data_IF_156877030963
#
_entry.id   IF_156877030963
#
_cell.length_a   1.000
_cell.length_b   1.000
_cell.length_c   1.000
_cell.angle_alpha   90.00
_cell.angle_beta   90.00
_cell.angle_gamma   90.00
#
_symmetry.space_group_name_H-M   'P 1'
#
loop_
_entity.id
_entity.type
_entity.pdbx_description
1 polymer ?
#
# COMPACT_ATOMS: atom_id res chain seq x y z
N UNK A 1 -0.09 9.20 53.44
CA UNK A 1 -0.12 10.43 52.92
C UNK A 1 0.16 10.47 51.14
N UNK A 2 -0.83 10.44 50.50
CA UNK A 2 -1.08 10.28 48.67
C UNK A 2 -0.64 12.13 48.38
N UNK A 3 0.71 11.64 47.93
CA UNK A 3 0.87 12.64 47.07
C UNK A 3 0.64 12.57 45.43
N UNK A 4 -0.42 13.38 44.73
CA UNK A 4 -1.20 13.73 43.84
C UNK A 4 -0.27 14.29 42.63
N UNK A 5 1.14 13.71 42.08
CA UNK A 5 2.06 15.13 40.87
C UNK A 5 0.83 15.15 40.15
N UNK A 6 0.56 16.70 40.15
CA UNK A 6 -0.54 16.85 38.76
C UNK A 6 1.07 17.42 37.79
N UNK A 7 1.34 16.90 36.60
CA UNK A 7 1.82 17.77 35.80
C UNK A 7 1.29 18.10 34.61
N UNK A 8 0.85 19.58 34.80
CA UNK A 8 0.74 20.06 33.60
C UNK A 8 1.77 20.95 33.32
N UNK A 9 1.35 21.33 32.09
CA UNK A 9 2.69 21.79 30.92
C UNK A 9 3.87 20.35 30.34
N UNK A 10 3.23 20.17 29.07
CA UNK A 10 3.91 19.92 27.74
C UNK A 10 2.94 18.93 26.84
N UNK A 11 1.64 19.25 26.45
CA UNK A 11 0.62 18.19 25.78
C UNK A 11 0.81 18.99 24.58
N UNK A 12 1.26 19.84 24.05
CA UNK A 12 1.68 20.25 22.67
C UNK A 12 2.47 19.95 21.94
N UNK A 13 3.90 19.68 22.59
CA UNK A 13 5.05 19.16 21.88
C UNK A 13 5.33 17.82 21.94
N UNK A 14 4.13 16.79 22.89
CA UNK A 14 4.27 15.67 22.49
C UNK A 14 3.33 14.84 22.04
N UNK A 15 2.55 15.99 21.42
CA UNK A 15 1.62 15.18 20.36
C UNK A 15 2.02 14.62 18.76
N UNK A 16 2.88 15.80 18.50
CA UNK A 16 4.11 15.72 17.42
C UNK A 16 4.47 14.65 17.52
N UNK A 17 5.62 14.57 18.42
CA UNK A 17 6.33 13.44 18.85
C UNK A 17 6.19 12.24 18.57
N UNK A 18 4.54 12.09 19.71
CA UNK A 18 4.31 10.87 20.14
C UNK A 18 3.43 10.39 18.61
N UNK A 19 3.09 11.28 17.69
CA UNK A 19 2.74 10.69 16.77
C UNK A 19 3.71 10.19 15.76
N UNK A 20 4.71 10.56 15.67
CA UNK A 20 6.30 10.51 14.85
C UNK A 20 6.48 8.82 14.88
N UNK A 21 6.39 8.65 16.71
CA UNK A 21 6.92 7.53 17.41
C UNK A 21 5.79 6.59 17.03
N UNK A 22 4.61 6.95 17.40
CA UNK A 22 3.50 5.88 16.64
C UNK A 22 3.73 5.41 15.41
N UNK A 23 3.94 5.73 14.36
CA UNK A 23 4.16 5.74 13.16
C UNK A 23 5.21 4.34 12.89
N UNK A 24 6.47 4.43 14.11
CA UNK A 24 8.09 3.88 13.43
C UNK A 24 7.51 2.57 14.81
N UNK A 25 6.89 2.79 15.77
CA UNK A 25 6.22 1.80 16.64
C UNK A 25 5.10 0.51 16.09
N UNK A 26 5.06 -0.39 16.00
CA UNK A 26 3.92 -1.31 15.52
C UNK A 26 2.85 -1.03 17.05
N UNK A 27 1.18 -0.83 16.91
CA UNK A 27 0.50 -0.98 17.44
C UNK A 27 0.07 -1.77 18.73
N UNK A 28 1.13 -2.39 18.62
CA UNK A 28 1.24 -3.64 19.74
C UNK A 28 2.55 -4.11 20.56
N UNK A 29 3.16 -2.51 20.23
CA UNK A 29 4.69 -2.54 20.96
C UNK A 29 4.47 -0.94 21.77
N UNK A 30 5.16 -0.68 22.71
CA UNK A 30 4.97 0.76 23.24
C UNK A 30 6.36 0.37 24.03
N UNK A 31 6.99 1.77 24.32
CA UNK A 31 7.97 2.13 25.52
C UNK A 31 7.74 2.51 26.76
N UNK A 32 8.33 1.40 27.87
CA UNK A 32 7.93 1.91 29.19
C UNK A 32 9.37 2.40 30.09
N UNK A 33 9.01 3.59 30.31
CA UNK A 33 10.58 4.42 31.12
C UNK A 33 9.80 3.88 32.54
N UNK A 34 10.57 3.60 33.37
CA UNK A 34 11.05 3.31 34.46
C UNK A 34 11.59 3.87 35.85
N UNK A 35 11.57 5.11 36.62
CA UNK A 35 12.58 5.94 37.33
C UNK A 35 12.84 4.89 38.60
N UNK A 36 13.69 4.71 39.10
CA UNK A 36 13.87 4.06 40.62
C UNK A 36 14.82 4.78 40.84
N UNK A 37 15.00 4.78 42.26
CA UNK A 37 15.92 6.06 43.22
C UNK A 37 16.83 4.38 43.84
N UNK A 38 18.00 4.36 43.36
CA UNK A 38 19.11 3.43 43.96
C UNK A 38 20.20 3.72 44.99
N UNK A 39 19.79 3.24 46.23
CA UNK A 39 21.13 3.42 47.30
C UNK A 39 22.11 2.49 46.85
N UNK A 40 23.08 3.51 46.43
CA UNK A 40 25.22 2.42 45.97
C UNK A 40 25.94 3.58 47.23
N UNK A 41 26.36 2.01 48.15
CA UNK A 41 27.48 2.77 49.33
C UNK A 41 26.97 3.88 50.25
N UNK A 42 25.66 3.71 50.63
CA UNK A 42 25.12 3.89 51.56
C UNK A 42 24.76 5.69 51.86
N UNK A 43 25.72 6.59 51.12
CA UNK A 43 25.62 7.90 50.70
C UNK A 43 24.65 8.99 49.75
N UNK A 44 24.30 7.98 48.91
CA UNK A 44 23.82 8.74 47.88
C UNK A 44 23.11 8.58 47.29
N UNK A 45 21.38 8.80 47.35
CA UNK A 45 20.21 8.37 46.52
C UNK A 45 20.80 8.99 44.59
N UNK A 46 21.23 7.47 43.85
CA UNK A 46 21.14 7.57 42.02
C UNK A 46 19.87 7.43 41.92
N UNK A 47 19.37 8.35 40.80
CA UNK A 47 18.19 8.10 40.13
C UNK A 47 18.83 7.11 38.99
N UNK A 48 18.27 5.71 38.87
CA UNK A 48 18.33 5.34 37.60
C UNK A 48 17.17 4.40 36.45
N UNK A 49 17.06 5.06 35.57
CA UNK A 49 16.20 4.72 34.26
C UNK A 49 15.85 3.14 34.08
N UNK A 50 15.28 2.87 33.71
CA UNK A 50 15.29 1.13 32.93
C UNK A 50 13.74 1.88 31.70
N UNK A 51 14.38 2.13 30.62
CA UNK A 51 13.63 2.17 29.45
C UNK A 51 14.11 0.96 28.63
N UNK A 52 12.54 0.35 28.04
CA UNK A 52 12.33 -0.59 27.68
C UNK A 52 11.26 -0.95 26.29
N UNK A 53 11.62 -1.13 25.25
CA UNK A 53 10.23 -1.55 24.21
C UNK A 53 9.38 -3.17 24.93
N UNK A 54 8.57 -3.17 25.18
CA UNK A 54 7.93 -4.01 25.71
C UNK A 54 6.31 -4.21 24.75
N UNK A 55 5.51 -5.73 24.37
CA UNK A 55 4.67 -5.53 24.45
C UNK A 55 3.46 -5.14 24.64
N UNK A 56 2.12 -4.75 24.14
CA UNK A 56 1.13 -3.67 25.32
C UNK A 56 0.39 -5.05 25.83
N UNK A 57 0.03 -4.40 26.93
CA UNK A 57 -0.77 -5.58 27.89
C UNK A 57 -1.46 -6.16 27.62
N UNK A 58 -2.68 -5.57 26.18
CA UNK A 58 -3.51 -6.56 26.34
C UNK A 58 -3.01 -7.07 25.40
N UNK A 59 -2.07 -7.31 24.26
CA UNK A 59 -1.10 -9.02 23.42
C UNK A 59 -0.46 -9.25 24.36
N UNK A 60 -0.12 -9.36 25.49
CA UNK A 60 0.65 -10.08 26.25
C UNK A 60 -0.31 -10.92 27.29
N UNK A 61 -1.47 -10.24 27.59
CA UNK A 61 -2.41 -10.81 27.79
C UNK A 61 -3.34 -11.93 27.10
N UNK A 62 -3.31 -11.55 25.86
CA UNK A 62 -3.85 -12.25 25.12
C UNK A 62 -2.50 -13.46 24.61
N UNK A 63 -1.36 -13.80 24.95
CA UNK A 63 -0.63 -14.43 24.85
C UNK A 63 -0.27 -15.32 25.94
N UNK A 64 -0.95 -14.88 26.91
CA UNK A 64 -0.96 -15.95 28.19
C UNK A 64 -1.90 -16.52 28.50
N UNK A 65 -3.51 -16.61 27.81
CA UNK A 65 -4.53 -16.79 27.58
C UNK A 65 -4.42 -17.70 26.74
N UNK A 66 -4.38 -17.70 25.64
CA UNK A 66 -4.02 -18.70 24.18
C UNK A 66 -2.56 -18.04 23.56
N UNK A 67 -1.84 -18.75 23.47
CA UNK A 67 -0.14 -18.75 22.51
C UNK A 67 -0.82 -18.21 21.21
N UNK A 68 -1.47 -18.99 20.52
CA UNK A 68 -2.34 -18.79 19.49
C UNK A 68 -2.80 -17.66 18.91
N UNK A 69 -3.09 -16.69 19.33
CA UNK A 69 -3.46 -15.65 19.22
C UNK A 69 -2.57 -14.80 19.13
N UNK A 70 -1.57 -15.25 19.49
CA UNK A 70 -0.23 -14.04 19.10
C UNK A 70 0.65 -14.91 18.40
N UNK A 71 0.64 -14.72 16.71
CA UNK A 71 1.50 -15.74 16.04
C UNK A 71 2.57 -15.07 15.62
N UNK A 72 3.48 -14.12 16.33
CA UNK A 72 4.49 -13.63 16.03
C UNK A 72 5.18 -14.09 17.32
N UNK A 73 5.16 -14.13 18.64
CA UNK A 73 5.76 -14.78 19.34
C UNK A 73 5.50 -16.22 19.01
N UNK A 74 7.22 -16.73 19.55
CA UNK A 74 7.04 -18.31 19.57
C UNK A 74 7.78 -18.67 20.49
N UNK A 75 7.69 -19.99 20.99
CA UNK A 75 8.06 -20.47 21.97
C UNK A 75 9.39 -20.56 21.85
N UNK A 76 10.18 -20.75 22.93
CA UNK A 76 11.97 -21.78 22.43
C UNK A 76 11.98 -22.89 22.47
N UNK A 77 11.19 -23.59 22.73
CA UNK A 77 10.93 -25.26 22.69
C UNK A 77 10.48 -25.57 21.20
N UNK A 78 9.44 -24.81 20.92
CA UNK A 78 9.16 -25.21 19.23
C UNK A 78 10.41 -24.45 18.33
N UNK A 79 11.68 -24.17 18.68
CA UNK A 79 12.45 -23.84 17.64
C UNK A 79 13.77 -24.20 17.73
N UNK A 80 14.42 -24.41 19.23
CA UNK A 80 15.51 -25.50 19.28
C UNK A 80 15.52 -26.49 20.16
N UNK A 81 13.87 -27.03 20.38
CA UNK A 81 13.57 -28.17 21.48
C UNK A 81 14.38 -28.20 22.81
N UNK A 82 15.14 -28.70 23.96
CA UNK A 82 14.97 -28.69 24.78
C UNK A 82 16.17 -27.34 25.04
N UNK A 83 15.77 -26.21 25.91
CA UNK A 83 15.98 -25.29 26.44
C UNK A 83 17.12 -25.03 27.44
N UNK A 84 16.71 -26.35 28.41
CA UNK A 84 17.52 -26.59 29.57
C UNK A 84 18.93 -27.25 28.97
N UNK A 85 19.13 -28.20 28.10
CA UNK A 85 20.11 -28.42 27.56
C UNK A 85 20.57 -27.85 26.40
N UNK A 86 20.15 -26.59 25.63
CA UNK A 86 20.72 -25.71 24.98
C UNK A 86 21.45 -24.74 25.43
N UNK A 87 20.61 -24.27 26.40
CA UNK A 87 21.38 -22.85 27.60
C UNK A 87 22.47 -23.71 28.59
N UNK A 88 22.43 -25.08 29.04
CA UNK A 88 23.12 -25.37 30.13
C UNK A 88 24.59 -26.32 29.30
N UNK A 89 24.55 -26.82 28.16
CA UNK A 89 25.90 -27.00 27.40
C UNK A 89 27.18 -26.05 27.80
N UNK A 90 27.39 -26.99 27.82
CA UNK A 90 29.13 -26.77 28.19
C UNK A 90 29.63 -27.15 26.82
N UNK A 91 31.04 -26.25 26.73
CA UNK A 91 31.92 -26.75 26.24
C UNK A 91 32.67 -27.63 25.90
N UNK A 92 32.75 -28.83 25.40
CA UNK A 92 32.98 -30.22 25.91
C UNK A 92 34.41 -30.67 25.17
N UNK A 93 34.76 -29.76 23.89
CA UNK A 93 35.71 -30.14 23.05
C UNK A 93 37.15 -29.23 23.29
N UNK A 94 38.00 -30.71 23.49
CA UNK A 94 39.19 -30.50 24.25
C UNK A 94 39.85 -30.02 25.17
N UNK A 95 38.86 -29.92 26.16
CA UNK A 95 39.21 -29.45 27.51
C UNK A 95 38.82 -30.39 28.67
N UNK A 96 39.57 -31.64 29.14
CA UNK A 96 39.71 -31.82 29.82
C UNK A 96 40.01 -31.67 31.27
N UNK A 97 39.21 -31.38 32.64
CA UNK A 97 39.42 -31.44 33.73
C UNK A 97 38.93 -30.21 34.27
N UNK A 98 39.70 -28.90 33.60
CA UNK A 98 39.33 -27.49 34.35
C UNK A 98 38.48 -25.86 33.39
N UNK A 99 38.19 -26.40 32.46
CA UNK A 99 37.26 -25.21 31.87
C UNK A 99 36.06 -25.79 31.38
N UNK A 100 35.35 -26.35 31.55
CA UNK A 100 33.58 -26.67 30.87
C UNK A 100 32.83 -25.40 31.53
N UNK A 101 33.10 -23.88 30.63
CA UNK A 101 32.35 -23.06 31.06
C UNK A 101 31.14 -23.11 29.38
N UNK A 102 30.20 -22.93 30.30
CA UNK A 102 28.95 -22.60 29.35
C UNK A 102 29.44 -21.87 27.86
N UNK A 103 28.98 -22.18 26.74
CA UNK A 103 28.75 -21.38 25.79
C UNK A 103 28.75 -19.91 25.84
N UNK A 104 29.35 -19.32 24.82
CA UNK A 104 29.08 -17.58 25.16
C UNK A 104 27.84 -17.11 25.11
N UNK A 105 27.17 -15.85 25.43
CA UNK A 105 26.03 -15.31 25.15
C UNK A 105 25.82 -15.50 23.39
N UNK A 106 26.89 -14.57 23.10
CA UNK A 106 26.42 -14.06 21.87
C UNK A 106 26.64 -15.17 21.11
N UNK A 107 27.10 -16.62 20.86
CA UNK A 107 26.77 -17.99 20.13
C UNK A 107 25.23 -18.34 20.49
N UNK A 108 25.23 -18.04 21.33
CA UNK A 108 24.05 -18.67 21.84
C UNK A 108 22.70 -18.17 20.87
N UNK A 109 22.63 -16.54 21.29
CA UNK A 109 21.89 -15.95 20.64
C UNK A 109 22.14 -15.95 18.90
N UNK A 110 22.92 -15.98 18.24
CA UNK A 110 23.46 -16.24 16.79
C UNK A 110 22.90 -17.66 16.35
N UNK A 111 22.66 -18.52 16.88
CA UNK A 111 22.13 -19.91 16.82
C UNK A 111 20.78 -20.17 17.03
N UNK A 112 20.11 -18.97 18.01
CA UNK A 112 18.32 -18.74 18.27
C UNK A 112 18.19 -18.12 17.30
N UNK A 113 18.81 -16.80 16.39
CA UNK A 113 18.27 -15.61 15.45
C UNK A 113 18.63 -17.09 14.00
N UNK A 114 19.36 -17.69 13.81
CA UNK A 114 19.60 -18.55 13.04
C UNK A 114 18.68 -19.62 12.35
N UNK A 115 17.80 -20.32 13.68
CA UNK A 115 17.29 -20.81 13.32
C UNK A 115 15.59 -20.28 13.41
N UNK A 116 15.56 -19.18 14.01
CA UNK A 116 14.35 -18.89 13.64
C UNK A 116 14.28 -17.95 11.92
N UNK A 117 15.72 -17.61 11.77
CA UNK A 117 15.30 -17.43 10.29
C UNK A 117 15.88 -18.25 9.20
N UNK A 118 15.69 -19.57 9.07
CA UNK A 118 16.08 -20.46 8.25
C UNK A 118 14.65 -20.41 6.74
N UNK A 119 14.90 -20.79 5.95
CA UNK A 119 14.19 -20.69 4.57
C UNK A 119 13.15 -21.50 5.13
N UNK A 120 11.64 -21.43 4.80
CA UNK A 120 10.56 -21.83 5.10
C UNK A 120 10.30 -22.19 3.52
N UNK A 121 10.13 -24.07 3.62
CA UNK A 121 9.41 -24.39 2.56
C UNK A 121 8.42 -23.85 1.83
N UNK A 122 8.34 -23.04 1.18
CA UNK A 122 6.90 -22.31 0.46
C UNK A 122 6.06 -23.25 -0.55
N UNK A 123 4.78 -23.38 -0.01
CA UNK A 123 4.37 -24.35 -1.01
C UNK A 123 3.85 -24.45 -2.02
N UNK A 124 4.34 -24.72 -3.87
CA UNK A 124 4.00 -24.10 -4.58
C UNK A 124 2.54 -23.95 -4.77
N UNK A 125 1.76 -24.25 -3.95
CA UNK A 125 -0.23 -23.00 -4.25
C UNK A 125 0.50 -22.04 -4.06
N UNK A 126 1.43 -21.33 -3.24
CA UNK A 126 1.55 -20.09 -3.10
C UNK A 126 2.32 -19.71 -4.09
N UNK A 127 3.19 -20.14 -4.71
CA UNK A 127 3.66 -19.58 -5.97
C UNK A 127 3.02 -19.27 -7.08
N UNK A 128 1.93 -20.21 -7.05
CA UNK A 128 0.79 -20.34 -8.51
C UNK A 128 -0.06 -18.77 -7.83
N UNK A 129 -0.76 -18.88 -6.56
CA UNK A 129 -1.41 -17.74 -6.20
C UNK A 129 -0.30 -16.56 -6.59
N UNK A 130 0.83 -16.56 -6.34
CA UNK A 130 1.67 -14.88 -6.97
C UNK A 130 1.44 -14.93 -8.51
N UNK A 131 1.95 -15.80 -9.30
CA UNK A 131 1.31 -16.12 -10.50
C UNK A 131 0.23 -15.49 -10.83
N UNK A 132 -0.92 -15.85 -10.40
CA UNK A 132 -2.16 -15.73 -10.27
C UNK A 132 -2.57 -14.75 -10.26
N UNK A 133 -1.90 -13.86 -9.21
CA UNK A 133 -2.07 -12.32 -8.96
C UNK A 133 -1.15 -11.23 -9.74
N UNK A 134 -0.11 -11.52 -10.54
CA UNK A 134 0.50 -11.20 -11.29
C UNK A 134 -0.15 -11.41 -12.66
N UNK A 135 -0.49 -12.32 -13.27
CA UNK A 135 -1.73 -12.72 -14.04
C UNK A 135 -2.94 -11.81 -14.20
N UNK A 136 -3.37 -11.44 -13.11
CA UNK A 136 -4.48 -10.90 -13.02
C UNK A 136 -4.82 -9.51 -13.28
N UNK A 137 -3.79 -8.73 -12.87
CA UNK A 137 -3.46 -7.12 -13.08
C UNK A 137 -2.85 -7.38 -14.11
N UNK A 138 -2.52 -8.64 -15.12
CA UNK A 138 -2.17 -8.40 -16.87
C UNK A 138 -3.69 -8.24 -17.67
N UNK A 139 -4.26 -9.32 -17.37
CA UNK A 139 -5.58 -9.15 -17.38
C UNK A 139 -6.65 -8.31 -17.36
N UNK A 140 -6.53 -7.77 -15.86
CA UNK A 140 -7.56 -6.08 -15.83
C UNK A 140 -6.93 -5.34 -16.37
N UNK A 141 -5.60 -5.07 -17.28
CA UNK A 141 -5.37 -3.87 -17.96
C UNK A 141 -6.55 -3.81 -19.23
N UNK A 142 -6.01 -5.01 -20.27
CA UNK A 142 -6.87 -4.68 -20.72
C UNK A 142 -8.65 -5.06 -21.10
N UNK A 143 -8.64 -5.07 -20.19
CA UNK A 143 -10.12 -5.12 -20.17
C UNK A 143 -10.62 -3.70 -19.35
N UNK A 144 -9.70 -2.88 -18.85
CA UNK A 144 -10.05 -1.67 -18.21
C UNK A 144 -9.49 -0.50 -19.77
N UNK A 145 -8.61 -1.40 -20.48
CA UNK A 145 -8.44 -0.40 -21.94
C UNK A 145 -9.41 -0.28 -22.63
N UNK A 146 -10.05 -1.83 -22.69
CA UNK A 146 -11.32 -1.94 -23.35
C UNK A 146 -12.42 -1.39 -23.26
N UNK A 147 -12.52 -1.57 -22.10
CA UNK A 147 -13.82 -0.51 -21.22
C UNK A 147 -13.81 0.93 -21.42
N UNK A 148 -12.69 1.72 -21.43
CA UNK A 148 -12.53 2.59 -21.63
C UNK A 148 -13.00 3.11 -22.72
N UNK A 149 -12.15 2.32 -24.24
CA UNK A 149 -12.38 2.35 -25.69
C UNK A 149 -13.94 2.52 -25.91
N UNK A 150 -15.09 1.46 -25.34
CA UNK A 150 -16.38 1.34 -25.35
C UNK A 150 -17.30 2.94 -25.04
N UNK A 151 -16.85 3.43 -23.46
CA UNK A 151 -17.37 4.03 -22.91
C UNK A 151 -16.87 5.75 -23.33
N UNK A 152 -15.69 5.82 -24.37
CA UNK A 152 -15.23 7.44 -24.52
C UNK A 152 -16.13 8.02 -25.50
N UNK A 153 -16.54 7.13 -26.53
CA UNK A 153 -17.23 7.45 -27.88
C UNK A 153 -18.64 7.99 -26.70
N UNK A 154 -19.34 7.40 -26.57
CA UNK A 154 -20.23 7.25 -25.60
C UNK A 154 -20.54 8.70 -24.55
N UNK A 155 -19.28 8.88 -24.00
CA UNK A 155 -19.02 10.04 -23.02
C UNK A 155 -18.72 11.64 -24.08
N UNK A 156 -17.87 11.49 -25.54
CA UNK A 156 -18.11 12.10 -26.45
C UNK A 156 -18.85 12.87 -27.20
N UNK A 157 -20.10 11.59 -27.50
CA UNK A 157 -21.32 12.00 -27.73
C UNK A 157 -22.49 12.70 -26.93
N UNK A 158 -22.53 12.03 -25.58
CA UNK A 158 -23.15 13.15 -24.63
C UNK A 158 -22.81 14.55 -24.31
N UNK A 159 -21.68 14.79 -24.36
CA UNK A 159 -20.83 16.29 -24.12
C UNK A 159 -21.29 16.94 -25.42
N UNK A 160 -20.98 15.94 -26.54
CA UNK A 160 -21.16 17.31 -27.75
C UNK A 160 -22.95 17.24 -28.30
N UNK A 161 -23.48 16.47 -27.52
CA UNK A 161 -24.88 16.73 -28.06
C UNK A 161 -25.27 17.95 -27.19
N UNK A 162 -24.81 18.18 -25.99
CA UNK A 162 -25.32 19.33 -24.89
C UNK A 162 -24.78 20.79 -25.66
N UNK A 163 -23.21 20.55 -26.42
CA UNK A 163 -22.52 21.62 -26.75
C UNK A 163 -23.52 22.25 -28.13
N UNK A 164 -23.70 20.77 -28.79
CA UNK A 164 -24.49 21.35 -30.19
C UNK A 164 -26.18 22.00 -29.71
N UNK A 165 -26.71 21.55 -28.49
CA UNK A 165 -27.73 22.20 -28.64
C UNK A 165 -27.48 23.43 -27.88
N UNK A 166 -26.71 23.68 -27.04
CA UNK A 166 -26.37 24.73 -26.77
C UNK A 166 -26.14 26.56 -27.45
N UNK A 167 -25.46 25.66 -28.57
CA UNK A 167 -24.99 26.26 -29.92
C UNK A 167 -26.56 26.43 -30.51
N UNK A 168 -26.89 25.56 -30.97
CA UNK A 168 -28.28 25.85 -31.83
C UNK A 168 -29.10 26.73 -30.94
N UNK A 169 -29.34 26.55 -29.94
CA UNK A 169 -30.24 27.37 -28.83
C UNK A 169 -29.45 29.15 -29.03
N UNK A 170 -28.30 29.42 -29.70
CA UNK A 170 -27.96 30.65 -28.83
C UNK A 170 -27.67 31.13 -30.42
N UNK A 171 -27.66 30.42 -31.40
CA UNK A 171 -27.94 30.38 -33.09
C UNK A 171 -29.26 30.87 -33.42
N UNK A 172 -30.12 29.96 -32.58
CA UNK A 172 -31.92 30.43 -32.79
C UNK A 172 -31.87 31.89 -32.12
N UNK A 173 -31.63 31.92 -31.57
CA UNK A 173 -31.49 33.38 -30.44
C UNK A 173 -30.96 34.75 -30.97
N UNK A 174 -30.03 34.41 -31.67
CA UNK A 174 -28.76 35.47 -33.16
C UNK A 174 -29.70 35.33 -34.19
N UNK A 175 -30.16 34.73 -34.75
CA UNK A 175 -31.83 34.29 -35.68
C UNK A 175 -32.75 35.15 -35.62
N UNK A 176 -33.11 35.22 -34.21
CA UNK A 176 -34.14 36.00 -34.20
C UNK A 176 -33.61 37.18 -33.86
N UNK A 177 -33.10 37.71 -33.80
CA UNK A 177 -32.53 39.11 -33.48
C UNK A 177 -32.01 39.42 -34.97
N UNK A 178 -31.26 39.09 -35.76
CA UNK A 178 -30.94 39.70 -37.08
C UNK A 178 -31.97 39.37 -38.20
N UNK A 179 -33.46 38.57 -37.62
CA UNK A 179 -34.30 38.57 -38.60
C UNK A 179 -35.29 39.85 -37.99
N UNK A 180 -35.27 40.30 -36.74
CA UNK A 180 -36.03 41.89 -36.60
C UNK A 180 -35.34 43.05 -37.19
N UNK A 181 -34.11 42.63 -37.87
CA UNK A 181 -33.15 44.38 -38.69
C UNK A 181 -33.51 44.12 -39.96
N UNK A 182 -33.50 43.23 -40.50
CA UNK A 182 -33.58 42.74 -41.89
C UNK A 182 -35.36 42.95 -42.75
N UNK A 183 -35.93 43.41 -42.06
CA UNK A 183 -37.51 44.04 -42.29
C UNK A 183 -37.61 45.30 -42.77
N UNK A 184 -36.75 45.56 -42.99
CA UNK A 184 -36.29 47.08 -43.45
C UNK A 184 -35.57 47.97 -44.45
N UNK A 185 -35.40 46.86 -45.86
CA UNK A 185 -34.62 47.60 -46.69
C UNK A 185 -35.09 46.72 -47.95
N UNK A 186 -36.12 47.09 -48.69
CA UNK A 186 -36.09 47.22 -50.25
C UNK A 186 -35.97 45.94 -51.04
N UNK A 187 -37.19 46.17 -52.19
CA UNK A 187 -37.54 45.60 -53.42
C UNK A 187 -36.56 45.60 -54.61
N UNK A 188 -36.04 44.81 -54.97
CA UNK A 188 -35.71 44.34 -56.52
C UNK A 188 -35.40 43.02 -56.92
N UNK A 189 -35.47 42.76 -58.46
CA UNK A 189 -35.38 41.54 -59.08
C UNK A 189 -33.93 40.85 -59.22
N UNK A 190 -33.56 39.93 -59.59
CA UNK A 190 -33.81 39.34 -61.19
C UNK A 190 -33.66 37.68 -60.99
N UNK A 191 -33.85 37.28 -62.51
CA UNK A 191 -33.66 35.85 -62.87
C UNK A 191 -32.05 35.13 -63.14
N UNK A 192 -32.71 33.97 -62.86
CA UNK A 192 -31.17 33.23 -63.52
C UNK A 192 -30.78 32.20 -63.22
N UNK A 193 -30.61 31.15 -63.69
CA UNK A 193 -29.38 30.18 -63.88
C UNK A 193 -28.92 29.59 -62.45
N UNK A 194 -29.80 28.22 -62.83
CA UNK A 194 -29.15 26.49 -62.89
C UNK A 194 -28.31 26.85 -64.79
N UNK A 195 -27.23 26.07 -64.55
CA UNK A 195 -26.73 24.76 -64.46
C UNK A 195 -25.37 23.82 -64.26
N UNK A 196 -25.66 22.59 -64.26
CA UNK A 196 -24.71 21.68 -64.69
C UNK A 196 -23.16 21.68 -64.65
N UNK A 197 -22.77 20.29 -63.70
CA UNK A 197 -22.89 19.00 -63.50
C UNK A 197 -21.28 18.80 -64.58
N UNK A 198 -20.52 17.80 -64.24
CA UNK A 198 -19.08 17.12 -64.98
C UNK A 198 -18.09 16.60 -64.42
N UNK A 199 -17.25 15.85 -63.79
CA UNK A 199 -17.20 14.66 -64.39
C UNK A 199 -15.88 14.36 -63.96
N UNK A 200 -15.69 13.06 -63.74
CA UNK A 200 -13.98 12.09 -63.64
C UNK A 200 -13.70 11.09 -62.98
N UNK A 201 -14.50 9.87 -62.87
CA UNK A 201 -14.03 8.79 -63.38
C UNK A 201 -12.55 8.27 -63.52
N UNK A 202 -12.33 7.22 -62.86
CA UNK A 202 -11.43 6.23 -63.17
C UNK A 202 -11.64 5.39 -61.72
N UNK A 203 -12.05 4.04 -62.05
CA UNK A 203 -11.80 3.02 -62.90
C UNK A 203 -10.43 2.27 -62.74
N UNK A 204 -10.41 1.11 -62.16
CA UNK A 204 -8.95 0.14 -62.37
C UNK A 204 -8.91 -0.26 -60.50
N UNK A 205 -9.16 -1.77 -60.80
CA UNK A 205 -9.49 -2.33 -61.07
C UNK A 205 -8.25 -3.52 -60.56
N UNK A 206 -8.35 -4.45 -59.83
CA UNK A 206 -7.85 -6.06 -60.27
C UNK A 206 -6.78 -6.17 -59.51
N UNK A 207 -5.88 -7.36 -58.74
CA UNK A 207 -6.35 -8.83 -58.44
C UNK A 207 -5.90 -9.39 -57.74
N UNK A 208 -5.89 -10.63 -57.41
CA UNK A 208 -5.23 -12.04 -57.10
C UNK A 208 -3.96 -12.00 -56.47
N UNK A 209 -3.58 -12.62 -55.31
CA UNK A 209 -3.70 -14.09 -55.06
C UNK A 209 -2.78 -14.81 -54.86
N UNK A 210 -2.83 -15.74 -54.18
CA UNK A 210 -2.14 -17.13 -53.89
C UNK A 210 -1.65 -17.40 -52.69
N UNK A 211 -1.92 -18.62 -52.11
CA UNK A 211 -1.82 -19.47 -51.18
C UNK A 211 -0.39 -20.28 -51.34
N UNK A 212 0.49 -20.87 -50.41
CA UNK A 212 1.21 -22.06 -50.08
C UNK A 212 2.11 -22.21 -48.62
N UNK A 213 1.20 -23.29 -47.53
CA UNK A 213 1.74 -24.67 -47.85
C UNK A 213 3.61 -24.25 -47.68
N UNK A 214 4.07 -25.07 -46.20
CA UNK A 214 5.01 -25.76 -46.04
C UNK A 214 4.62 -26.24 -44.74
#
# INVERSE_FOLDING_TARGET
MSARVTTTTTAAAASGAAGAVRRLVPSRLRIVQRDFLTRRGGRTHQLRSAVSVDYTESYFAAYRSDPALCPRLIDAEAVHGDEQRFWLTRREFYRGGASRAFAPVWDRQAQALIQLTRDVPRIPQEAAFRLFTLGLKMMLLPRLVAGVESLLPMWVTMNAETLLGEALESHAAKVAEDGKAAAGASTAADAGAVPTAASGASAGDTGSGSAATS
#
